data_IF_641541642000
#
_entry.id   IF_641541642000
#
_cell.length_a   1.000
_cell.length_b   1.000
_cell.length_c   1.000
_cell.angle_alpha   90.00
_cell.angle_beta   90.00
_cell.angle_gamma   90.00
#
_symmetry.space_group_name_H-M   'P 1'
#
loop_
_entity.id
_entity.type
_entity.pdbx_description
1 polymer ?
#
# COMPACT_ATOMS: atom_id res chain seq x y z
N UNK A 1 13.35 19.74 2.29
CA UNK A 1 13.19 18.05 2.92
C UNK A 1 12.64 17.61 1.88
N UNK A 2 13.01 16.95 1.26
CA UNK A 2 12.26 15.83 0.54
C UNK A 2 11.38 15.28 1.21
N UNK A 3 9.86 15.11 0.44
CA UNK A 3 9.06 14.02 1.35
C UNK A 3 9.47 12.76 1.55
N UNK A 4 10.41 12.04 0.76
CA UNK A 4 10.66 10.98 0.81
C UNK A 4 11.34 10.27 2.41
N UNK A 5 12.22 11.48 2.90
CA UNK A 5 13.03 11.19 3.48
C UNK A 5 12.34 11.42 5.43
N UNK A 6 11.20 12.14 5.62
CA UNK A 6 10.49 12.16 6.36
C UNK A 6 9.42 10.88 7.12
N UNK A 7 9.34 9.77 5.77
CA UNK A 7 8.60 8.44 5.89
C UNK A 7 9.66 7.52 6.94
N UNK A 8 9.12 6.99 7.72
CA UNK A 8 9.08 5.92 8.26
C UNK A 8 9.38 4.47 7.42
N UNK A 9 10.25 3.90 8.00
CA UNK A 9 10.83 2.54 7.19
C UNK A 9 9.61 1.42 6.55
N UNK A 10 8.64 1.74 7.15
CA UNK A 10 8.18 0.43 6.59
C UNK A 10 7.23 1.15 5.31
N UNK A 11 6.73 2.45 5.52
CA UNK A 11 6.38 3.43 4.15
C UNK A 11 7.44 3.76 3.08
N UNK A 12 8.88 3.38 3.56
CA UNK A 12 9.29 3.57 2.74
C UNK A 12 9.63 1.85 1.84
N UNK A 13 9.67 1.03 2.88
CA UNK A 13 9.32 -0.47 2.22
C UNK A 13 8.27 -0.32 1.19
N UNK A 14 6.89 -0.05 1.35
CA UNK A 14 6.08 0.13 0.91
C UNK A 14 6.21 0.57 -0.52
N UNK A 15 6.21 1.64 -0.64
CA UNK A 15 7.22 2.58 -2.05
C UNK A 15 7.97 1.86 -2.71
N UNK A 16 8.89 1.05 -2.29
CA UNK A 16 10.14 0.23 -3.17
C UNK A 16 9.84 -0.84 -3.40
N UNK A 17 9.26 -1.87 -2.44
CA UNK A 17 8.56 -3.14 -2.74
C UNK A 17 7.83 -3.39 -4.25
N UNK A 18 7.28 -2.29 -4.26
CA UNK A 18 6.21 -2.40 -5.95
C UNK A 18 7.23 -1.86 -6.90
N UNK A 19 8.62 -1.20 -7.18
CA UNK A 19 8.36 -0.65 -7.60
C UNK A 19 10.35 -1.84 -8.19
N UNK A 20 10.41 -3.10 -7.12
CA UNK A 20 11.02 -3.70 -7.50
C UNK A 20 10.64 -5.00 -8.91
N UNK A 21 9.45 -5.08 -8.76
CA UNK A 21 8.63 -5.55 -10.16
C UNK A 21 8.94 -5.14 -11.68
N UNK A 22 9.92 -4.04 -11.94
CA UNK A 22 10.08 -3.52 -12.82
C UNK A 22 9.05 -2.39 -13.38
N UNK A 23 8.38 -1.92 -12.66
CA UNK A 23 7.25 -0.77 -13.06
C UNK A 23 7.84 0.38 -13.45
N UNK A 24 7.56 1.46 -14.38
CA UNK A 24 8.46 2.40 -14.72
C UNK A 24 8.20 3.54 -13.52
N UNK A 25 9.09 4.50 -13.59
CA UNK A 25 8.96 5.46 -12.59
C UNK A 25 7.40 6.22 -11.99
N UNK A 26 6.01 6.05 -12.82
CA UNK A 26 5.18 5.30 -11.50
C UNK A 26 4.83 4.48 -11.48
N UNK A 27 4.51 4.55 -10.16
CA UNK A 27 4.05 3.31 -9.05
C UNK A 27 2.53 3.36 -9.53
N UNK A 28 1.78 2.00 -9.97
CA UNK A 28 0.64 2.24 -9.80
C UNK A 28 -0.14 0.80 -9.12
N UNK A 29 -1.00 0.17 -7.92
CA UNK A 29 -0.72 -0.64 -7.59
C UNK A 29 -2.06 -1.00 -7.17
N UNK A 30 -2.34 -2.23 -6.78
CA UNK A 30 -4.61 -2.02 -6.15
C UNK A 30 -3.84 -2.87 -5.36
N UNK A 31 -4.56 -2.41 -3.97
CA UNK A 31 -4.06 -3.27 -2.67
C UNK A 31 -5.35 -4.14 -2.18
N UNK A 32 -5.47 -5.29 -2.19
CA UNK A 32 -6.16 -6.26 -1.32
C UNK A 32 -6.80 -6.02 -0.07
N UNK A 33 -8.24 -6.30 0.13
CA UNK A 33 -8.67 -5.78 1.96
C UNK A 33 -7.63 -6.56 2.56
N UNK A 34 -7.03 -7.57 2.12
CA UNK A 34 -5.93 -8.64 2.98
C UNK A 34 -4.82 -7.88 3.74
N UNK A 35 -4.78 -6.73 3.21
CA UNK A 35 -3.06 -5.43 3.67
C UNK A 35 -3.31 -5.93 5.00
N UNK A 36 -2.12 -6.13 5.84
CA UNK A 36 -1.64 -6.15 6.97
C UNK A 36 -1.88 -4.49 7.85
N UNK A 37 -2.15 -4.38 8.77
CA UNK A 37 -2.50 -3.26 9.19
C UNK A 37 -1.15 -2.03 9.78
N UNK A 38 -0.23 -3.29 9.65
CA UNK A 38 1.38 -2.28 9.40
C UNK A 38 1.42 -1.96 7.73
N UNK A 39 1.11 -2.48 7.23
CA UNK A 39 1.25 -1.81 5.48
C UNK A 39 0.09 -0.94 5.04
N UNK A 40 -0.99 -0.82 5.80
CA UNK A 40 -1.70 -0.09 5.68
C UNK A 40 -1.65 1.19 6.26
N UNK A 41 -1.09 1.09 7.30
CA UNK A 41 -0.46 2.82 8.09
C UNK A 41 0.51 3.04 7.58
N UNK A 42 1.58 2.61 6.92
CA UNK A 42 2.45 2.46 5.95
C UNK A 42 1.94 3.26 4.75
N UNK A 43 1.20 3.01 3.95
CA UNK A 43 0.00 3.70 2.73
C UNK A 43 -0.33 4.65 3.32
N UNK A 44 -0.70 4.33 4.22
CA UNK A 44 -1.69 5.99 5.08
C UNK A 44 -0.86 7.05 5.49
N UNK A 45 0.57 6.81 5.75
CA UNK A 45 1.65 8.08 6.00
C UNK A 45 1.88 7.91 4.91
N UNK A 46 2.32 7.45 3.70
CA UNK A 46 3.29 7.74 2.47
C UNK A 46 2.08 8.51 2.13
N UNK A 47 0.34 8.65 1.78
CA UNK A 47 -0.67 9.34 1.33
C UNK A 47 -0.67 10.84 2.20
N UNK A 48 -0.68 10.57 3.27
CA UNK A 48 -0.59 12.00 3.79
C UNK A 48 0.78 12.86 3.70
N UNK A 49 2.03 12.59 3.83
CA UNK A 49 3.31 12.91 3.29
C UNK A 49 2.80 13.69 1.55
N UNK A 50 1.90 13.07 1.14
CA UNK A 50 1.90 13.05 -0.44
C UNK A 50 3.03 12.85 -1.79
N UNK A 51 3.54 11.61 -0.94
CA UNK A 51 4.65 10.32 -1.82
C UNK A 51 3.36 9.39 -2.61
N UNK A 52 2.26 9.13 -1.95
CA UNK A 52 1.70 8.44 -2.85
C UNK A 52 -0.33 9.51 -2.90
N UNK A 53 -0.58 8.89 -3.84
CA UNK A 53 -2.02 9.54 -4.03
C UNK A 53 -2.81 8.05 -3.84
N UNK A 54 -4.19 7.88 -3.12
CA UNK A 54 -5.08 7.29 -3.24
C UNK A 54 -6.63 7.04 -3.95
N UNK A 55 -6.87 6.24 -4.45
CA UNK A 55 -8.41 6.54 -5.43
C UNK A 55 -8.99 4.98 -4.79
N UNK A 56 -9.99 5.14 -4.62
CA UNK A 56 -10.94 4.24 -3.99
C UNK A 56 -11.26 3.45 -5.34
N UNK A 57 -10.65 1.87 -5.40
CA UNK A 57 -10.98 1.36 -7.23
C UNK A 57 -12.32 0.71 -7.42
N UNK A 58 -12.38 0.66 -8.41
CA UNK A 58 -14.22 -0.13 -8.59
C UNK A 58 -14.17 -1.49 -9.26
N UNK A 59 -13.07 -2.16 -9.11
CA UNK A 59 -13.12 -3.67 -9.11
C UNK A 59 -12.32 -4.78 -7.64
N UNK A 60 -13.44 -5.44 -7.44
CA UNK A 60 -12.99 -5.95 -6.53
C UNK A 60 -13.67 -5.28 -5.09
N UNK A 61 -14.50 -6.00 -4.09
CA UNK A 61 -14.74 -5.27 -2.90
C UNK A 61 -13.74 -5.06 -2.13
N UNK A 62 -13.80 -3.39 -2.08
CA UNK A 62 -12.80 -2.38 -1.10
C UNK A 62 -11.43 -2.69 -1.55
N UNK A 63 -10.93 -2.48 -2.89
CA UNK A 63 -9.22 -2.12 -3.32
C UNK A 63 -9.44 -1.19 -3.40
N UNK A 64 -8.17 -0.89 -3.11
CA UNK A 64 -7.61 0.48 -3.04
C UNK A 64 -6.43 0.66 -4.43
N UNK A 65 -6.23 1.15 -5.25
CA UNK A 65 -5.39 2.06 -6.40
C UNK A 65 -5.01 3.61 -5.88
N UNK A 66 -3.46 2.62 -5.62
CA UNK A 66 -2.31 3.95 -4.93
C UNK A 66 -1.26 4.10 -6.07
N UNK A 67 -1.02 5.25 -6.40
CA UNK A 67 -0.44 5.98 -7.49
C UNK A 67 0.75 6.73 -6.82
N UNK A 68 1.82 7.05 -7.06
CA UNK A 68 3.02 8.33 -6.93
C UNK A 68 2.71 8.76 -7.76
N UNK A 69 2.93 10.07 -6.84
CA UNK A 69 2.75 11.42 -6.69
C UNK A 69 3.98 11.98 -7.35
N UNK A 70 5.26 11.30 -6.78
CA UNK A 70 6.51 11.81 -6.99
C UNK A 70 7.30 10.71 -7.43
N UNK A 71 8.93 10.68 -7.99
CA UNK A 71 9.40 9.72 -8.81
C UNK A 71 9.95 9.18 -7.75
N UNK A 72 9.87 7.48 -7.39
CA UNK A 72 10.14 6.39 -6.70
C UNK A 72 11.86 6.34 -6.69
N UNK A 73 12.16 6.27 -7.88
CA UNK A 73 14.13 6.01 -8.08
C UNK A 73 14.74 5.86 -6.75
N UNK A 74 14.09 6.87 -5.81
CA UNK A 74 15.18 6.94 -4.25
C UNK A 74 15.10 6.13 -3.07
N UNK A 75 13.52 5.49 -3.04
CA UNK A 75 13.20 4.35 -2.60
C UNK A 75 13.77 3.21 -2.64
N UNK A 76 13.34 3.32 -4.13
CA UNK A 76 14.44 1.58 -4.81
C UNK A 76 15.74 1.53 -4.56
N UNK A 77 16.59 2.98 -4.89
CA UNK A 77 17.80 3.10 -4.00
C UNK A 77 18.43 2.83 -2.14
N UNK A 78 16.82 3.37 -1.73
CA UNK A 78 16.88 3.38 -0.59
C UNK A 78 16.90 1.54 -0.17
N UNK A 79 16.07 0.56 -1.09
CA UNK A 79 15.63 -0.48 -0.39
C UNK A 79 16.19 -1.42 -1.01
N UNK A 80 17.26 -0.74 -1.84
CA UNK A 80 18.72 -1.74 -1.92
C UNK A 80 20.06 -1.78 -1.14
N UNK A 81 19.83 -0.66 -0.45
CA UNK A 81 20.91 -0.36 0.75
C UNK A 81 20.40 -0.87 2.35
N UNK A 82 18.84 -1.04 2.66
CA UNK A 82 18.19 -1.38 3.36
C UNK A 82 17.06 -3.11 3.34
N UNK A 83 17.32 -3.88 2.73
CA UNK A 83 17.21 -5.20 2.17
C UNK A 83 17.06 -5.89 3.54
N UNK A 84 17.98 -5.64 4.27
CA UNK A 84 17.58 -6.41 5.95
C UNK A 84 16.28 -6.02 6.52
N UNK A 85 15.93 -4.77 6.74
CA UNK A 85 14.76 -3.80 7.50
C UNK A 85 13.47 -4.66 6.50
N UNK A 86 13.12 -4.87 5.04
CA UNK A 86 12.42 -5.77 4.50
C UNK A 86 11.82 -6.91 5.39
N UNK A 87 12.89 -7.96 6.40
CA UNK A 87 12.56 -9.06 6.55
C UNK A 87 11.40 -9.02 7.99
N UNK A 88 10.48 -9.68 7.50
CA UNK A 88 9.27 -9.63 8.70
C UNK A 88 8.30 -8.52 8.17
N UNK A 89 8.94 -7.22 7.07
CA UNK A 89 7.42 -6.73 6.87
C UNK A 89 6.55 -7.44 5.53
N UNK A 90 5.26 -7.90 6.25
CA UNK A 90 4.46 -8.46 5.09
C UNK A 90 3.74 -7.32 4.80
N UNK A 91 2.76 -7.39 3.23
CA UNK A 91 2.18 -6.78 3.04
C UNK A 91 0.86 -7.28 2.79
N UNK A 92 0.63 -8.74 2.96
CA UNK A 92 -0.37 -9.02 3.10
C UNK A 92 -0.77 -10.12 4.13
N UNK A 93 -1.83 -10.40 4.61
CA UNK A 93 -1.75 -11.72 5.79
C UNK A 93 -1.54 -13.18 4.98
N UNK A 94 -1.14 -13.97 5.63
CA UNK A 94 -1.46 -15.12 4.91
C UNK A 94 -2.54 -15.64 4.64
N UNK A 95 -3.13 -16.57 3.49
CA UNK A 95 -4.04 -16.86 3.35
C UNK A 95 -4.77 -18.34 4.30
N UNK A 96 -4.31 -18.92 5.56
CA UNK A 96 -4.62 -18.68 6.91
C UNK A 96 -5.25 -18.36 7.69
N UNK A 97 -5.06 -16.68 7.38
CA UNK A 97 -5.28 -15.94 8.47
C UNK A 97 -6.32 -15.06 8.09
N UNK A 98 -7.34 -15.71 6.73
CA UNK A 98 -8.24 -15.20 5.84
C UNK A 98 -9.35 -14.27 7.03
N UNK A 99 -9.77 -13.13 7.35
CA UNK A 99 -10.98 -12.54 7.59
C UNK A 99 -11.74 -12.97 6.16
N UNK A 100 -12.81 -13.51 5.80
CA UNK A 100 -13.75 -13.27 5.03
C UNK A 100 -14.39 -12.01 4.69
N UNK A 101 -13.49 -10.80 5.68
CA UNK A 101 -14.84 -9.75 5.10
C UNK A 101 -14.05 -8.39 6.06
N UNK A 102 -14.03 -7.47 5.07
CA UNK A 102 -12.89 -6.22 5.69
C UNK A 102 -13.34 -5.67 6.98
N UNK A 103 -12.00 -4.98 7.61
CA UNK A 103 -12.53 -4.10 8.85
C UNK A 103 -13.54 -3.70 8.74
N UNK A 104 -14.54 -2.74 10.07
CA UNK A 104 -16.03 -2.70 9.76
C UNK A 104 -16.04 -1.13 9.84
N UNK A 105 -14.24 -0.23 9.89
CA UNK A 105 -14.01 0.89 9.34
C UNK A 105 -13.87 1.38 8.46
N UNK A 106 -13.62 0.31 7.26
CA UNK A 106 -13.50 0.43 5.80
C UNK A 106 -14.85 1.48 4.85
N UNK A 107 -14.71 2.21 4.29
CA UNK A 107 -15.32 2.64 3.80
C UNK A 107 -15.84 2.16 2.37
N UNK A 108 -17.69 1.30 2.95
CA UNK A 108 -17.65 1.02 1.36
C UNK A 108 -17.95 2.05 0.83
N UNK A 109 -17.67 1.39 -1.05
CA UNK A 109 -18.09 2.40 -2.14
C UNK A 109 -20.06 2.63 -1.98
N UNK A 110 -20.34 3.75 -2.40
CA UNK A 110 -21.76 4.14 -2.07
C UNK A 110 -22.35 3.35 -3.23
N UNK A 111 -23.21 2.51 -3.01
CA UNK A 111 -24.46 1.28 -4.24
C UNK A 111 -23.86 0.06 -3.89
N UNK A 112 -23.08 -0.39 -2.77
CA UNK A 112 -22.53 -1.62 -2.91
C UNK A 112 -23.64 -2.57 -2.11
N UNK A 113 -24.66 -3.33 -2.37
CA UNK A 113 -25.67 -4.43 -1.79
C UNK A 113 -24.74 -5.60 -1.08
N UNK A 114 -24.77 -5.70 -0.17
CA UNK A 114 -24.79 -6.52 0.66
C UNK A 114 -25.34 -7.84 0.33
N UNK A 115 -24.62 -9.08 -0.38
CA UNK A 115 -25.63 -10.37 -0.60
C UNK A 115 -25.50 -10.59 0.94
N UNK A 116 -26.93 -10.99 1.39
CA UNK A 116 -26.73 -12.08 2.21
C UNK A 116 -26.82 -13.24 2.74
N UNK A 117 -26.40 -13.94 3.33
CA UNK A 117 -25.23 -15.79 2.93
C UNK A 117 -26.89 -16.25 2.85
#
# INVERSE_FOLDING_TARGET
MRKFDGLSDDAKLMCAGHLSFGVKTTLTFQTPWNVTDRARRALEEAVNAGVLSREVGSQGLYAHTYRAAEDLNEARAWMSKNSHLAKGFAVMVSDDKRQERPPAAWPVPAGFKRHPK
#
